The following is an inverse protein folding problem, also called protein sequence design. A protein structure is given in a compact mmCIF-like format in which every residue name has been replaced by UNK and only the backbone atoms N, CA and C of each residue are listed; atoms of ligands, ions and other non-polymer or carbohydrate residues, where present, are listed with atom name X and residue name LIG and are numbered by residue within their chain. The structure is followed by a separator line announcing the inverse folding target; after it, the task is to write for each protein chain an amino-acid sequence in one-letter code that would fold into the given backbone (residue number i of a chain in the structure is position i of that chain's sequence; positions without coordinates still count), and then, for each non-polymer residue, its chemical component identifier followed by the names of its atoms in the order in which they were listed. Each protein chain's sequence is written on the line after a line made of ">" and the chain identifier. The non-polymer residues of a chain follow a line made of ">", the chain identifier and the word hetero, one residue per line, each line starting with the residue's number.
data_IF_453202626249
#
_entry.id   IF_453202626249
#
_cell.length_a   1.000
_cell.length_b   1.000
_cell.length_c   1.000
_cell.angle_alpha   90.00
_cell.angle_beta   90.00
_cell.angle_gamma   90.00
#
_symmetry.space_group_name_H-M   'P 1'
#
loop_
_entity.id
_entity.type
_entity.pdbx_description
1 polymer ?
#
# COMPACT_ATOMS: atom_id res chain seq x y z
N UNK A 1 -56.19 9.83 -62.23
CA UNK A 1 -55.06 9.24 -62.08
C UNK A 1 -54.42 9.86 -61.37
N UNK A 2 -53.43 10.19 -60.09
CA UNK A 2 -52.65 10.67 -59.50
C UNK A 2 -52.21 9.77 -58.90
N UNK A 3 -50.90 9.29 -58.95
CA UNK A 3 -49.78 8.00 -58.30
C UNK A 3 -49.08 9.36 -56.99
N UNK A 4 -48.93 8.29 -55.98
CA UNK A 4 -48.21 9.02 -54.70
C UNK A 4 -47.57 7.91 -54.30
N UNK A 5 -46.27 8.49 -54.70
CA UNK A 5 -45.05 7.89 -54.60
C UNK A 5 -44.43 8.21 -53.06
N UNK A 6 -44.80 7.26 -51.98
CA UNK A 6 -44.51 7.31 -50.92
C UNK A 6 -42.89 7.00 -50.59
N UNK A 7 -42.23 8.00 -50.16
CA UNK A 7 -40.52 7.82 -49.89
C UNK A 7 -40.51 7.29 -48.21
N UNK A 8 -40.03 6.35 -48.54
CA UNK A 8 -39.76 5.44 -47.25
C UNK A 8 -38.50 6.52 -46.62
N UNK A 9 -38.22 6.77 -45.76
CA UNK A 9 -36.77 7.77 -44.95
C UNK A 9 -36.39 6.43 -43.81
N UNK A 10 -35.00 5.79 -44.24
CA UNK A 10 -34.50 4.69 -43.20
C UNK A 10 -34.00 5.71 -42.62
N UNK A 11 -34.51 6.01 -41.03
CA UNK A 11 -33.82 5.90 -40.02
C UNK A 11 -32.84 5.70 -39.62
N UNK A 12 -31.48 5.65 -39.67
CA UNK A 12 -29.98 4.88 -39.45
C UNK A 12 -30.03 4.83 -37.84
N UNK A 13 -30.81 4.22 -36.93
CA UNK A 13 -29.91 4.62 -35.72
C UNK A 13 -28.41 3.78 -35.40
N UNK A 14 -27.78 5.13 -35.27
CA UNK A 14 -26.26 4.81 -34.94
C UNK A 14 -26.53 4.54 -33.56
N UNK A 15 -26.46 3.64 -32.70
CA UNK A 15 -26.14 2.83 -31.26
C UNK A 15 -24.85 2.97 -31.03
N UNK A 16 -24.24 4.15 -30.61
CA UNK A 16 -22.92 4.38 -29.99
C UNK A 16 -22.79 3.39 -28.91
N UNK A 17 -22.32 2.06 -28.72
CA UNK A 17 -21.56 1.62 -27.72
C UNK A 17 -20.87 2.42 -26.60
N UNK A 18 -21.55 2.95 -25.84
CA UNK A 18 -20.35 3.49 -24.35
C UNK A 18 -19.63 2.59 -23.99
N UNK A 19 -18.40 2.12 -24.47
CA UNK A 19 -17.45 1.48 -23.47
C UNK A 19 -17.02 2.06 -22.45
N UNK A 20 -17.80 1.87 -21.54
CA UNK A 20 -17.48 2.08 -20.14
C UNK A 20 -15.97 1.96 -19.80
N UNK A 21 -14.86 2.35 -19.25
CA UNK A 21 -13.29 1.73 -19.23
C UNK A 21 -14.08 1.56 -17.61
N UNK A 22 -13.95 0.26 -17.23
CA UNK A 22 -13.91 -0.52 -16.64
C UNK A 22 -13.32 -0.45 -15.66
N UNK A 23 -12.99 0.75 -14.26
CA UNK A 23 -11.44 0.52 -13.50
C UNK A 23 -11.50 -0.63 -12.48
N UNK A 24 -10.55 -1.40 -13.36
CA UNK A 24 -9.88 -3.09 -11.82
C UNK A 24 -9.54 -2.31 -10.95
N UNK A 25 -9.68 -2.77 -9.58
CA UNK A 25 -8.96 -3.18 -8.82
C UNK A 25 -8.56 -4.69 -8.21
N UNK A 26 -7.24 -4.41 -7.73
CA UNK A 26 -6.25 -5.59 -7.16
C UNK A 26 -4.99 -4.91 -6.19
N UNK A 27 -5.11 -5.96 -5.41
CA UNK A 27 -3.56 -5.99 -4.41
C UNK A 27 -2.23 -6.77 -4.73
N UNK A 28 -1.41 -6.22 -3.99
CA UNK A 28 0.32 -6.71 -4.00
C UNK A 28 0.39 -6.74 -2.40
N UNK A 29 0.49 -8.26 -1.88
CA UNK A 29 0.94 -8.27 -0.50
C UNK A 29 2.78 -8.56 -0.65
N UNK A 30 3.11 -8.19 0.57
CA UNK A 30 4.28 -7.89 0.89
C UNK A 30 4.32 -8.94 2.47
N UNK A 31 5.44 -9.83 2.84
CA UNK A 31 5.52 -10.27 4.19
C UNK A 31 7.29 -10.14 4.26
N UNK A 32 7.19 -9.60 5.84
CA UNK A 32 8.80 -10.00 6.24
C UNK A 32 8.89 -10.32 7.86
N UNK A 33 9.86 -10.50 8.06
CA UNK A 33 9.86 -10.51 9.54
C UNK A 33 11.10 -9.48 9.98
N UNK A 34 10.68 -8.71 10.91
CA UNK A 34 11.50 -7.10 10.76
C UNK A 34 12.73 -8.08 11.88
N UNK A 35 14.11 -6.87 12.00
CA UNK A 35 14.77 -7.20 12.77
C UNK A 35 14.55 -7.20 14.11
N UNK A 36 15.47 -7.80 14.69
CA UNK A 36 15.62 -7.89 16.46
C UNK A 36 15.91 -6.28 16.54
N UNK A 37 14.96 -5.98 18.15
CA UNK A 37 15.61 -4.79 18.47
C UNK A 37 16.49 -4.81 19.09
N UNK A 38 17.74 -3.84 19.26
CA UNK A 38 18.75 -3.83 20.51
C UNK A 38 18.10 -2.61 21.32
N UNK A 39 17.62 -3.20 23.21
CA UNK A 39 17.88 -2.59 23.89
C UNK A 39 18.71 -1.79 25.02
N UNK A 40 19.87 -0.23 24.39
CA UNK A 40 20.40 0.39 25.10
C UNK A 40 20.23 0.06 26.47
N UNK A 41 21.51 0.71 27.03
CA UNK A 41 21.78 0.71 28.93
C UNK A 41 20.71 1.69 29.46
N UNK A 42 20.15 2.78 28.69
CA UNK A 42 19.15 3.73 28.69
C UNK A 42 17.47 3.22 28.98
N UNK A 43 17.26 1.56 28.32
CA UNK A 43 16.55 1.14 28.62
C UNK A 43 15.80 1.45 27.26
N UNK A 44 15.90 2.69 26.25
CA UNK A 44 15.57 3.04 24.67
C UNK A 44 16.51 1.64 23.92
N UNK A 45 15.25 1.58 22.90
CA UNK A 45 15.78 0.62 21.74
C UNK A 45 16.24 1.22 20.66
N UNK A 46 16.99 0.34 19.82
CA UNK A 46 17.45 0.95 18.38
C UNK A 46 16.13 0.76 17.28
N UNK A 47 15.97 1.77 16.48
CA UNK A 47 14.65 2.09 15.59
C UNK A 47 14.73 0.63 14.48
N UNK A 48 14.03 -0.35 14.98
CA UNK A 48 14.05 -1.40 13.95
C UNK A 48 12.84 -1.38 12.84
N UNK A 49 13.32 -1.49 11.49
CA UNK A 49 12.80 -1.04 10.37
C UNK A 49 12.42 -2.53 9.43
N UNK A 50 11.09 -2.71 9.14
CA UNK A 50 10.93 -3.33 8.09
C UNK A 50 10.65 -2.93 6.75
N UNK A 51 11.11 -3.05 5.38
CA UNK A 51 10.76 -2.08 4.09
C UNK A 51 10.58 -3.15 3.24
N UNK A 52 9.27 -2.73 2.51
CA UNK A 52 8.34 -3.17 1.67
C UNK A 52 8.45 -2.82 0.37
N UNK A 53 9.13 -3.03 -0.83
CA UNK A 53 9.23 -2.22 -1.58
C UNK A 53 8.41 -2.94 -3.22
N UNK A 54 8.09 -2.20 -4.10
CA UNK A 54 7.59 -2.80 -5.22
C UNK A 54 8.43 -2.77 -5.90
N UNK A 55 8.60 -3.63 -6.95
CA UNK A 55 9.39 -4.00 -8.18
C UNK A 55 8.40 -4.14 -9.59
N UNK A 56 9.02 -3.89 -10.57
CA UNK A 56 7.86 -4.19 -11.88
C UNK A 56 7.69 -5.40 -11.97
N UNK A 57 7.78 -6.54 -11.34
CA UNK A 57 7.51 -7.74 -11.08
C UNK A 57 6.26 -7.87 -10.81
N UNK A 58 6.07 -7.10 -9.34
CA UNK A 58 4.95 -7.46 -8.60
C UNK A 58 3.41 -6.57 -9.35
N UNK A 59 3.85 -6.19 -10.74
CA UNK A 59 2.22 -5.80 -11.24
C UNK A 59 2.45 -7.19 -12.54
N UNK A 60 1.07 -7.21 -12.76
CA UNK A 60 0.73 -7.83 -14.10
C UNK A 60 1.19 -7.19 -15.10
N UNK A 61 1.94 -7.92 -16.55
CA UNK A 61 2.61 -6.97 -17.43
C UNK A 61 1.47 -6.11 -18.15
N UNK A 62 0.37 -6.66 -18.51
CA UNK A 62 -0.57 -5.59 -18.71
C UNK A 62 -0.90 -4.42 -18.10
N UNK A 63 0.21 -4.03 -16.66
CA UNK A 63 -0.63 -2.65 -15.84
C UNK A 63 0.80 -2.40 -15.53
N UNK A 64 1.75 -2.87 -16.52
CA UNK A 64 3.36 -2.12 -15.93
C UNK A 64 3.60 -0.45 -16.65
N UNK A 65 2.47 -0.42 -17.80
CA UNK A 65 2.47 1.09 -17.91
C UNK A 65 0.89 1.53 -17.81
N UNK A 66 0.21 1.73 -17.09
CA UNK A 66 -1.09 1.46 -16.71
C UNK A 66 -0.95 2.52 -15.58
N UNK A 67 -2.05 3.64 -15.57
CA UNK A 67 -1.99 4.52 -14.96
C UNK A 67 -2.65 3.88 -13.58
N UNK A 68 -1.77 3.70 -12.67
CA UNK A 68 -2.37 3.08 -11.28
C UNK A 68 -2.53 4.29 -9.99
N UNK A 69 -3.90 4.02 -9.47
CA UNK A 69 -4.29 4.74 -8.15
C UNK A 69 -4.28 3.99 -6.86
N UNK A 70 -3.55 4.10 -6.28
CA UNK A 70 -3.23 3.96 -4.25
C UNK A 70 -4.84 3.95 -4.25
N UNK A 71 -5.54 2.86 -3.41
CA UNK A 71 -6.81 3.47 -2.30
C UNK A 71 -6.94 3.31 -1.14
N UNK A 72 -5.69 1.96 -0.86
CA UNK A 72 -5.74 1.70 0.59
C UNK A 72 -4.36 1.35 0.51
N UNK A 73 -3.76 1.35 1.89
CA UNK A 73 -2.89 0.17 2.36
C UNK A 73 -3.33 -0.49 3.80
N UNK A 74 -3.34 -1.60 3.57
CA UNK A 74 -3.17 -2.40 4.74
C UNK A 74 -2.28 -2.75 5.12
N UNK A 75 -2.23 -2.67 6.35
CA UNK A 75 -0.84 -3.41 7.62
C UNK A 75 -1.67 -4.18 8.41
N UNK A 76 -0.24 -5.29 8.88
CA UNK A 76 -0.46 -5.92 10.04
C UNK A 76 1.08 -6.01 10.44
N UNK A 77 0.90 -5.11 11.69
CA UNK A 77 2.53 -5.17 12.40
C UNK A 77 2.37 -6.37 13.53
N UNK A 78 3.49 -6.35 14.20
CA UNK A 78 3.87 -7.03 14.70
C UNK A 78 4.26 -6.40 16.34
N UNK A 79 4.63 -7.48 17.36
CA UNK A 79 5.03 -6.78 18.34
C UNK A 79 6.41 -7.41 18.80
N UNK A 80 7.45 -6.91 19.90
CA UNK A 80 8.58 -7.35 20.09
C UNK A 80 8.60 -7.75 21.46
N UNK A 81 9.01 -9.37 21.75
CA UNK A 81 8.65 -9.80 22.80
C UNK A 81 9.42 -9.38 23.89
N UNK A 82 8.93 -9.00 25.01
CA UNK A 82 9.14 -8.37 26.77
C UNK A 82 9.26 -6.57 26.18
N UNK A 83 8.97 -6.05 25.01
CA UNK A 83 9.08 -4.86 24.92
C UNK A 83 8.10 -3.87 26.61
N UNK A 84 8.68 -2.77 27.03
CA UNK A 84 7.62 -2.41 27.75
C UNK A 84 6.85 -1.02 26.83
N UNK A 85 6.88 -0.53 25.99
CA UNK A 85 6.76 -0.25 25.22
C UNK A 85 7.13 -0.11 23.69
N UNK A 86 6.13 0.35 22.76
CA UNK A 86 6.99 0.03 21.28
C UNK A 86 5.76 1.44 20.30
N UNK A 87 6.48 1.93 19.95
CA UNK A 87 5.66 3.28 19.17
C UNK A 87 6.26 2.77 17.62
N UNK A 88 4.49 2.19 17.04
CA UNK A 88 4.94 1.87 15.69
C UNK A 88 4.46 3.26 14.85
N UNK A 89 5.58 3.69 13.72
CA UNK A 89 4.84 4.13 12.46
C UNK A 89 5.03 3.62 11.20
N UNK A 90 4.03 3.78 10.23
CA UNK A 90 4.15 3.45 8.93
C UNK A 90 4.24 4.88 8.04
N UNK A 91 5.62 4.60 7.17
CA UNK A 91 5.95 5.75 6.30
C UNK A 91 5.94 5.20 4.73
N UNK A 92 5.12 5.80 3.75
CA UNK A 92 4.73 5.18 2.83
C UNK A 92 6.14 6.16 1.83
N UNK A 93 6.62 5.74 0.92
CA UNK A 93 7.67 5.96 0.09
C UNK A 93 7.31 6.00 -1.89
N UNK A 94 7.06 7.56 -2.25
CA UNK A 94 6.03 7.02 -3.54
C UNK A 94 7.65 6.86 -4.12
N UNK A 95 7.34 6.35 -5.67
CA UNK A 95 7.78 5.69 -6.69
C UNK A 95 9.51 6.80 -6.85
N UNK A 96 10.66 5.92 -6.64
CA UNK A 96 11.66 7.09 -7.15
C UNK A 96 12.25 8.17 -5.98
N UNK A 97 11.45 8.26 -4.70
CA UNK A 97 11.76 9.06 -3.42
C UNK A 97 12.90 8.11 -2.32
N UNK A 98 13.33 8.62 -2.14
CA UNK A 98 14.05 8.48 -0.63
C UNK A 98 14.12 8.84 0.85
N UNK A 99 12.85 10.05 0.63
CA UNK A 99 12.79 10.51 1.72
C UNK A 99 11.20 10.20 2.27
N UNK A 100 10.89 9.85 3.90
CA UNK A 100 10.28 9.36 3.98
C UNK A 100 9.11 10.92 4.66
N UNK A 101 8.73 11.41 3.96
CA UNK A 101 7.59 12.58 4.62
C UNK A 101 6.69 12.15 4.80
N UNK A 102 5.89 11.00 4.19
CA UNK A 102 4.48 10.69 4.44
C UNK A 102 4.41 9.29 5.56
N UNK A 103 4.34 9.26 6.90
CA UNK A 103 4.26 8.48 7.98
C UNK A 103 2.77 8.95 8.64
N UNK A 104 2.44 7.92 8.86
CA UNK A 104 1.39 7.62 9.90
C UNK A 104 2.21 7.31 11.30
N UNK A 105 2.02 7.75 12.40
CA UNK A 105 2.62 7.20 13.43
C UNK A 105 1.34 6.85 14.81
N UNK A 106 1.87 6.30 15.49
CA UNK A 106 0.99 5.65 16.99
C UNK A 106 0.16 4.67 16.63
N UNK A 107 0.69 3.78 15.63
CA UNK A 107 -0.16 2.43 14.81
C UNK A 107 0.44 1.69 16.28
N UNK A 108 -0.82 0.62 17.18
CA UNK A 108 -0.99 -0.15 18.07
C UNK A 108 0.48 -1.26 17.42
N UNK A 109 0.86 -1.76 18.13
CA UNK A 109 1.81 -3.17 17.67
C UNK A 109 0.83 -4.25 18.18
N UNK A 110 1.02 -5.29 16.70
CA UNK A 110 0.62 -6.27 16.60
C UNK A 110 -0.85 -6.21 16.34
N UNK A 111 -1.21 -5.54 15.73
CA UNK A 111 -2.60 -4.87 15.14
C UNK A 111 -2.42 -4.86 13.54
N UNK A 112 -4.33 -4.75 13.37
CA UNK A 112 -3.87 -4.97 11.46
C UNK A 112 -4.65 -3.43 11.25
N UNK A 113 -4.42 -2.57 10.69
CA UNK A 113 -5.07 -1.26 10.06
C UNK A 113 -4.94 -0.93 8.81
N UNK A 114 -5.43 -0.24 8.11
CA UNK A 114 -6.41 0.29 7.12
C UNK A 114 -5.92 1.58 6.76
N UNK A 115 -5.17 2.04 5.84
CA UNK A 115 -4.55 3.47 5.79
C UNK A 115 -5.20 3.81 4.26
N UNK A 116 -5.73 5.38 4.71
CA UNK A 116 -6.05 6.18 3.21
C UNK A 116 -5.10 7.43 2.87
N UNK A 117 -4.60 7.57 3.67
CA UNK A 117 -3.80 8.54 4.39
C UNK A 117 -2.73 9.07 2.66
N UNK A 118 -2.61 8.01 2.09
CA UNK A 118 -1.54 7.61 1.20
C UNK A 118 -2.37 7.63 -0.20
N UNK A 119 -3.59 7.79 -0.40
CA UNK A 119 -4.13 7.57 -1.93
C UNK A 119 -3.88 8.53 -2.73
N UNK A 120 -3.63 10.14 -2.94
CA UNK A 120 -3.20 10.87 -3.03
C UNK A 120 -1.59 10.83 -3.84
N UNK A 121 -0.73 10.00 -2.97
CA UNK A 121 0.59 10.07 -3.47
C UNK A 121 0.85 9.58 -4.82
N UNK A 122 1.73 9.37 -5.56
CA UNK A 122 2.16 8.20 -6.48
C UNK A 122 2.37 7.22 -6.35
N UNK A 123 1.81 6.09 -7.38
CA UNK A 123 1.85 4.54 -6.84
C UNK A 123 2.19 4.01 -8.16
N UNK A 124 2.84 3.14 -7.62
CA UNK A 124 3.77 2.29 -8.88
C UNK A 124 4.98 1.51 -8.48
N UNK A 125 5.60 0.81 -9.86
CA UNK A 125 7.23 0.41 -9.49
C UNK A 125 7.50 1.18 -9.04
N UNK A 126 8.74 0.98 -7.73
CA UNK A 126 9.28 1.66 -6.81
C UNK A 126 8.57 2.40 -5.76
N UNK A 127 7.47 2.30 -5.72
CA UNK A 127 7.18 2.84 -4.34
C UNK A 127 7.27 1.52 -3.11
N UNK A 128 7.23 1.88 -2.14
CA UNK A 128 7.43 1.39 -0.67
C UNK A 128 6.92 1.67 0.46
N UNK A 129 6.85 0.76 1.29
CA UNK A 129 6.22 0.97 3.20
C UNK A 129 7.54 0.74 3.62
N UNK A 130 7.60 1.69 4.62
CA UNK A 130 8.32 1.02 6.38
C UNK A 130 7.25 1.19 7.32
N UNK A 131 7.86 0.04 7.86
CA UNK A 131 7.34 -0.03 9.36
C UNK A 131 8.71 0.15 10.10
N UNK A 132 8.42 1.27 10.99
CA UNK A 132 9.31 1.49 11.98
C UNK A 132 8.63 1.55 13.37
N UNK A 133 9.82 0.37 14.07
CA UNK A 133 9.56 0.48 15.54
C UNK A 133 10.70 1.28 16.29
N UNK A 134 9.67 1.87 17.48
CA UNK A 134 10.66 2.39 18.63
C UNK A 134 10.52 1.53 20.13
N UNK A 135 10.91 0.30 19.78
CA UNK A 135 10.37 0.11 21.07
C UNK A 135 11.50 0.34 22.48
N UNK A 136 11.18 -0.17 23.66
CA UNK A 136 12.12 0.32 24.82
C UNK A 136 11.76 -0.99 25.81
N UNK A 137 12.84 -1.24 26.72
CA UNK A 137 12.60 -2.81 27.40
C UNK A 137 13.36 -2.83 28.54
N UNK A 138 13.74 -4.00 28.81
CA UNK A 138 15.17 -4.05 29.48
C UNK A 138 16.60 -3.74 29.57
N UNK A 139 17.22 -2.40 30.05
CA UNK A 139 18.39 -2.09 29.54
C UNK A 139 19.72 -3.68 28.94
N UNK A 140 20.26 -3.26 27.68
CA UNK A 140 21.19 -3.96 27.36
C UNK A 140 20.50 -5.61 26.94
N UNK A 141 19.34 -4.97 26.75
CA UNK A 141 18.82 -6.71 26.02
C UNK A 141 18.48 -6.46 24.59
N UNK A 142 18.59 -7.95 23.99
CA UNK A 142 17.84 -7.86 22.19
C UNK A 142 16.44 -8.18 22.27
N UNK A 143 15.38 -7.87 21.63
CA UNK A 143 13.82 -8.06 21.62
C UNK A 143 13.83 -8.55 20.30
N UNK A 144 13.22 -10.33 20.31
CA UNK A 144 12.64 -10.25 19.33
C UNK A 144 11.45 -10.26 18.58
N UNK A 145 11.14 -10.24 17.27
CA UNK A 145 9.52 -9.54 17.23
C UNK A 145 9.14 -11.06 17.10
N UNK A 146 7.46 -10.75 17.53
CA UNK A 146 6.69 -12.28 17.48
C UNK A 146 6.25 -12.59 16.75
N UNK A 147 6.90 -11.66 15.87
CA UNK A 147 5.66 -13.05 14.18
C UNK A 147 6.62 -11.99 12.83
N UNK A 148 5.69 -12.04 11.87
CA UNK A 148 5.99 -11.38 10.35
C UNK A 148 5.02 -10.08 10.54
N UNK A 149 5.63 -9.14 9.79
CA UNK A 149 4.42 -8.09 9.07
C UNK A 149 4.02 -8.18 7.58
N UNK A 150 3.00 -7.67 7.21
CA UNK A 150 2.60 -7.26 6.04
C UNK A 150 2.07 -6.17 5.56
N UNK A 151 2.39 -6.20 4.57
CA UNK A 151 1.82 -4.82 3.80
C UNK A 151 0.89 -5.36 2.43
N UNK A 152 -0.15 -4.49 2.26
CA UNK A 152 -1.06 -5.31 1.27
C UNK A 152 -1.50 -3.71 0.30
N UNK A 153 -0.61 -3.14 -0.97
CA UNK A 153 -0.91 -2.63 -1.72
C UNK A 153 -2.19 -2.72 -2.61
N UNK A 154 -3.28 -1.85 -2.20
CA UNK A 154 -4.85 -1.98 -2.68
C UNK A 154 -4.97 -0.80 -3.72
N UNK A 155 -5.17 -1.09 -5.12
CA UNK A 155 -5.11 -0.45 -6.11
C UNK A 155 -5.56 -0.36 -7.42
N UNK A 156 -6.67 0.39 -7.94
CA UNK A 156 -7.55 0.77 -9.34
C UNK A 156 -6.79 1.09 -10.52
N UNK A 157 -6.77 0.72 -11.57
CA UNK A 157 -6.02 1.15 -12.87
C UNK A 157 -6.96 0.98 -14.09
#
# INVERSE_FOLDING_TARGET
>A
MRQITKKCVLATLLSSAVVGAYAGTTSIQKTTTPPQALIFSTGAGFTAGAYFGLSGSDFPGSLLTANKKLTSIDIQTTSYIGATNDIVSVCYLPPYTTQSNYCRNEIVPGTSVSLQDFNNLPFGNGASVVIRHNPSGRPSTTLNPAGTESVTYNYSY
#
